data_IF_732247339866
#
_entry.id   IF_732247339866
#
_cell.length_a   1.000
_cell.length_b   1.000
_cell.length_c   1.000
_cell.angle_alpha   90.00
_cell.angle_beta   90.00
_cell.angle_gamma   90.00
#
_symmetry.space_group_name_H-M   'P 1'
#
loop_
_entity.id
_entity.type
_entity.pdbx_description
1 polymer ?
#
# COMPACT_ATOMS: atom_id res chain seq x y z
N UNK A 1 -3.47 10.65 10.59
CA UNK A 1 -2.46 9.49 9.92
C UNK A 1 -1.14 9.85 9.69
N UNK A 2 -0.95 8.29 9.67
CA UNK A 2 0.55 8.60 9.39
C UNK A 2 0.92 8.55 8.12
N UNK A 3 1.95 9.32 7.58
CA UNK A 3 2.18 9.53 6.36
C UNK A 3 2.89 8.43 5.31
N UNK A 4 2.74 8.04 4.49
CA UNK A 4 3.16 7.48 3.36
C UNK A 4 4.43 7.13 3.33
N UNK A 5 4.98 6.43 2.93
CA UNK A 5 6.32 5.48 2.74
C UNK A 5 6.50 6.09 1.27
N UNK A 6 8.28 6.80 1.23
CA UNK A 6 8.23 7.18 -0.42
C UNK A 6 8.86 5.65 -1.16
N UNK A 7 8.86 5.55 -2.63
CA UNK A 7 9.03 4.28 -3.47
C UNK A 7 10.75 4.17 -3.52
N UNK A 8 11.18 3.33 -3.59
CA UNK A 8 12.88 3.18 -3.75
C UNK A 8 12.83 3.30 -5.01
N UNK A 9 14.13 3.96 -4.90
CA UNK A 9 14.93 4.55 -6.72
C UNK A 9 15.25 3.27 -7.30
N UNK A 10 15.13 3.50 -8.86
CA UNK A 10 15.33 2.19 -9.56
C UNK A 10 17.05 2.81 -10.23
N UNK A 11 17.03 1.55 -10.29
CA UNK A 11 18.94 1.43 -10.61
C UNK A 11 19.31 0.26 -11.99
N UNK A 12 19.74 0.01 -12.92
CA UNK A 12 20.82 -0.50 -13.73
C UNK A 12 21.23 -1.57 -13.65
N UNK A 13 22.82 -1.19 -12.68
CA UNK A 13 23.65 -2.64 -12.81
C UNK A 13 23.40 -2.78 -11.28
N UNK A 14 22.81 -2.13 -10.34
CA UNK A 14 22.65 -2.59 -8.71
C UNK A 14 21.68 -2.77 -8.13
N UNK A 15 20.82 -3.16 -7.14
CA UNK A 15 20.22 -3.43 -6.00
C UNK A 15 19.24 -2.32 -6.61
N UNK A 16 17.98 -2.59 -6.41
CA UNK A 16 16.57 -1.51 -6.40
C UNK A 16 16.88 -0.76 -4.80
N UNK A 17 16.51 0.63 -4.90
CA UNK A 17 16.31 1.17 -3.75
C UNK A 17 15.33 0.35 -2.78
N UNK A 18 15.54 0.42 -1.50
CA UNK A 18 13.95 -0.26 -1.15
C UNK A 18 12.77 1.27 -0.81
N UNK A 19 11.85 0.75 -0.65
CA UNK A 19 10.44 1.40 0.09
C UNK A 19 10.89 1.62 1.10
N UNK A 20 10.62 2.90 1.66
CA UNK A 20 10.36 3.62 2.86
C UNK A 20 8.89 2.90 3.69
N UNK A 21 9.44 3.11 4.99
CA UNK A 21 8.13 2.85 5.43
C UNK A 21 7.03 3.91 5.67
N UNK A 22 5.80 3.06 6.15
CA UNK A 22 4.50 4.06 6.76
C UNK A 22 4.68 4.57 7.81
N UNK A 23 4.84 6.06 8.02
CA UNK A 23 4.24 6.74 9.52
C UNK A 23 3.35 5.61 10.47
N UNK A 24 3.49 6.10 11.60
CA UNK A 24 2.92 5.77 12.95
C UNK A 24 1.79 7.25 12.75
N UNK A 25 0.56 6.86 13.05
CA UNK A 25 -0.61 7.81 13.40
C UNK A 25 -0.51 8.49 14.72
N UNK A 26 -0.75 9.58 15.64
CA UNK A 26 -1.12 9.68 16.89
C UNK A 26 -2.20 8.31 17.72
N UNK A 27 -2.47 8.87 18.58
CA UNK A 27 -3.97 7.84 19.27
C UNK A 27 -4.63 7.80 18.31
N UNK A 28 -5.60 8.70 17.52
CA UNK A 28 -6.67 8.06 16.31
C UNK A 28 -5.95 8.37 14.79
N UNK A 29 -6.20 7.59 13.93
CA UNK A 29 -5.61 7.89 12.81
C UNK A 29 -5.04 6.47 12.55
N UNK A 30 -5.29 6.15 10.85
CA UNK A 30 -4.62 5.21 10.27
C UNK A 30 -3.32 5.32 10.12
N UNK A 31 -2.46 4.06 10.41
CA UNK A 31 -0.58 3.98 9.83
C UNK A 31 -0.80 4.27 8.59
N UNK A 32 0.36 4.70 8.44
CA UNK A 32 0.73 5.04 7.06
C UNK A 32 0.97 3.79 6.07
N UNK A 33 0.93 3.67 4.59
CA UNK A 33 1.67 2.95 3.61
C UNK A 33 3.04 2.60 3.43
N UNK A 34 3.20 1.62 3.17
CA UNK A 34 4.80 1.37 2.77
C UNK A 34 5.00 1.98 1.53
N UNK A 35 6.14 2.28 0.60
CA UNK A 35 6.42 2.69 -0.52
C UNK A 35 7.05 1.41 -1.24
N UNK A 36 6.50 1.62 -2.36
CA UNK A 36 7.61 0.65 -3.54
C UNK A 36 8.97 0.37 -3.34
N UNK A 37 9.23 -1.06 -3.45
CA UNK A 37 10.75 -1.59 -3.78
C UNK A 37 11.19 -0.59 -5.10
N UNK A 38 12.43 -0.44 -5.35
CA UNK A 38 12.83 0.25 -6.54
C UNK A 38 13.14 -1.10 -7.54
N UNK A 39 12.83 -0.93 -9.25
CA UNK A 39 12.90 -1.62 -9.89
C UNK A 39 14.64 -1.98 -10.34
N UNK A 40 15.19 -3.37 -10.53
CA UNK A 40 16.47 -3.22 -11.20
C UNK A 40 16.82 -3.89 -12.42
N UNK A 41 17.55 -3.59 -13.55
CA UNK A 41 17.47 -4.10 -14.72
C UNK A 41 18.18 -5.12 -14.58
N UNK A 42 19.79 -5.41 -14.04
CA UNK A 42 20.30 -6.39 -14.04
C UNK A 42 20.56 -7.25 -12.21
N UNK A 43 20.18 -6.33 -11.58
CA UNK A 43 20.08 -6.51 -9.92
C UNK A 43 19.33 -7.02 -9.27
N UNK A 44 18.86 -7.41 -8.24
CA UNK A 44 17.56 -7.65 -7.24
C UNK A 44 16.93 -6.26 -7.82
N UNK A 45 15.60 -6.55 -7.24
CA UNK A 45 14.45 -5.07 -6.85
C UNK A 45 14.46 -5.05 -5.35
N UNK A 46 14.54 -3.90 -4.99
CA UNK A 46 14.29 -3.29 -3.97
C UNK A 46 13.45 -3.64 -3.47
N UNK A 47 13.37 -4.06 -1.63
CA UNK A 47 12.32 -4.52 -1.17
C UNK A 47 10.95 -3.35 -1.15
N UNK A 48 9.71 -3.50 -1.23
CA UNK A 48 8.81 -2.68 -0.17
C UNK A 48 8.92 -2.46 0.69
N UNK A 49 8.24 -1.12 1.02
CA UNK A 49 7.93 -0.72 2.89
C UNK A 49 7.27 -1.41 3.37
N UNK A 50 7.13 -1.30 4.97
CA UNK A 50 6.41 -1.71 5.83
C UNK A 50 5.27 -0.63 6.18
N UNK A 51 4.24 -1.19 5.99
CA UNK A 51 3.15 -0.25 6.53
C UNK A 51 3.39 0.03 8.08
N UNK A 52 2.80 1.56 8.51
CA UNK A 52 2.90 2.00 9.99
C UNK A 52 1.72 0.90 10.64
N UNK A 53 1.95 1.03 11.69
CA UNK A 53 1.01 0.18 12.86
C UNK A 53 -0.09 1.55 13.25
N UNK A 54 -1.79 1.10 13.26
CA UNK A 54 -2.57 1.88 13.91
C UNK A 54 -1.72 2.07 15.40
N UNK A 55 -2.81 2.99 16.29
CA UNK A 55 -2.37 3.02 17.79
C UNK A 55 -3.53 2.31 18.48
N UNK A 56 -4.64 3.08 18.57
CA UNK A 56 -5.66 3.38 19.80
C UNK A 56 -7.06 3.23 18.25
N UNK A 57 -7.46 3.63 17.62
CA UNK A 57 -8.36 3.81 16.78
C UNK A 57 -8.00 3.89 15.48
N UNK A 58 -7.83 3.07 14.44
CA UNK A 58 -7.33 3.51 12.91
C UNK A 58 -6.68 1.92 12.33
N UNK A 59 -6.63 1.94 11.23
CA UNK A 59 -6.37 0.75 10.34
C UNK A 59 -4.69 0.75 10.56
N UNK A 60 -3.90 -0.59 10.49
CA UNK A 60 -2.39 -0.60 9.90
C UNK A 60 -2.51 -0.15 8.67
N UNK A 61 -1.33 0.43 8.06
CA UNK A 61 -1.07 0.44 6.61
C UNK A 61 -0.62 -0.62 5.55
N UNK A 62 -1.05 -0.61 4.64
CA UNK A 62 -0.64 -1.57 3.66
C UNK A 62 0.81 -1.79 3.66
N UNK A 63 1.71 -3.07 3.79
CA UNK A 63 2.66 -3.15 3.20
C UNK A 63 2.76 -2.83 2.08
N UNK A 64 4.02 -2.47 0.96
CA UNK A 64 3.92 -2.56 -0.43
C UNK A 64 5.12 -3.53 -0.91
N UNK A 65 4.64 -3.26 -2.42
CA UNK A 65 5.70 -4.94 -3.35
C UNK A 65 6.99 -4.13 -3.34
N UNK A 66 7.47 -5.73 -3.07
CA UNK A 66 9.28 -5.29 -4.12
C UNK A 66 9.55 -4.91 -5.36
N UNK A 67 10.35 -4.14 -5.67
CA UNK A 67 10.68 -4.26 -7.11
C UNK A 67 10.83 -5.21 -8.01
N UNK A 68 10.89 -5.14 -9.53
CA UNK A 68 11.52 -5.88 -10.48
C UNK A 68 12.84 -6.26 -10.31
N UNK A 69 13.78 -6.96 -11.19
CA UNK A 69 14.54 -7.25 -11.32
C UNK A 69 14.82 -8.74 -11.63
N UNK A 70 16.13 -8.97 -11.76
CA UNK A 70 16.40 -10.36 -11.86
C UNK A 70 16.49 -11.27 -10.76
N UNK A 71 16.42 -10.52 -9.35
CA UNK A 71 15.63 -11.51 -8.96
C UNK A 71 14.36 -10.33 -8.27
N UNK A 72 12.77 -10.60 -7.63
CA UNK A 72 12.22 -9.93 -7.15
C UNK A 72 12.86 -9.72 -5.75
N UNK A 73 12.40 -7.93 -5.44
CA UNK A 73 12.54 -7.75 -4.21
C UNK A 73 11.34 -8.45 -3.49
N UNK A 74 11.48 -8.44 -2.04
CA UNK A 74 10.17 -8.85 -1.27
C UNK A 74 9.03 -7.74 -0.99
N UNK A 75 8.20 -8.58 -0.72
CA UNK A 75 7.09 -7.37 -0.26
C UNK A 75 7.11 -6.56 1.15
N UNK A 76 7.01 -5.74 1.54
CA UNK A 76 6.44 -5.32 2.52
C UNK A 76 5.95 -5.81 3.71
N UNK A 77 5.88 -5.99 5.06
CA UNK A 77 4.44 -6.29 5.86
C UNK A 77 3.50 -4.90 5.83
N UNK A 78 2.43 -5.32 5.70
CA UNK A 78 1.19 -4.69 6.69
C UNK A 78 1.77 -4.18 8.03
N UNK A 79 1.35 -3.44 8.61
CA UNK A 79 0.56 -2.55 10.00
C UNK A 79 0.10 -3.48 10.84
N UNK A 80 -0.41 -3.30 11.95
CA UNK A 80 -1.26 -3.78 12.83
C UNK A 80 -1.95 -2.86 13.15
N UNK A 81 -3.55 -3.03 13.00
CA UNK A 81 -4.58 -1.90 13.44
C UNK A 81 -4.88 -1.82 15.03
N UNK A 82 -5.31 -0.41 15.29
CA UNK A 82 -5.44 -0.26 16.40
C UNK A 82 -6.04 -0.87 17.43
N UNK A 83 -5.45 -0.66 18.66
CA UNK A 83 -5.98 -1.55 20.05
C UNK A 83 -7.66 -1.81 20.18
N UNK A 84 -8.11 -0.71 20.16
CA UNK A 84 -9.43 -0.82 20.50
C UNK A 84 -10.40 -0.93 18.76
N UNK A 85 -9.88 -0.36 17.73
CA UNK A 85 -11.07 -0.21 16.52
C UNK A 85 -9.89 -0.08 15.77
N UNK A 86 -9.79 -1.52 14.61
CA UNK A 86 -8.73 -0.80 13.23
C UNK A 86 -8.26 -2.45 12.70
N UNK A 87 -8.09 -2.40 11.72
CA UNK A 87 -8.45 -3.34 10.63
C UNK A 87 -6.66 -3.13 10.47
N UNK A 88 -5.82 -4.73 10.08
CA UNK A 88 -4.50 -4.77 9.65
C UNK A 88 -4.05 -4.70 8.01
N UNK A 89 -3.34 -4.25 8.28
CA UNK A 89 -2.99 -3.74 6.64
C UNK A 89 -2.73 -4.86 6.10
N UNK A 90 -2.25 -4.67 4.62
CA UNK A 90 -2.37 -6.01 3.60
C UNK A 90 -0.52 -6.24 4.26
N UNK A 91 -0.94 -8.06 4.35
CA UNK A 91 0.28 -8.60 4.77
C UNK A 91 0.58 -8.30 6.21
N UNK A 92 -0.26 -7.88 6.81
CA UNK A 92 0.35 -7.72 7.93
C UNK A 92 0.70 -9.33 8.97
N UNK A 93 1.71 -9.12 10.38
CA UNK A 93 1.71 -10.33 11.07
C UNK A 93 1.05 -11.08 11.62
N UNK A 94 0.72 -12.18 11.89
CA UNK A 94 0.00 -12.85 12.63
C UNK A 94 -0.12 -12.59 14.28
N UNK A 95 -0.87 -11.62 14.82
CA UNK A 95 -1.15 -11.28 16.13
C UNK A 95 -2.36 -11.96 17.02
N UNK A 96 -2.31 -11.81 18.26
CA UNK A 96 -2.67 -12.22 19.04
C UNK A 96 -4.14 -12.59 19.15
N UNK A 97 -4.58 -13.72 19.87
CA UNK A 97 -5.94 -13.95 19.52
C UNK A 97 -6.87 -12.89 20.08
N UNK A 98 -6.73 -12.14 20.89
CA UNK A 98 -7.83 -10.82 21.06
C UNK A 98 -7.47 -9.91 20.29
N UNK A 99 -6.93 -9.55 18.76
CA UNK A 99 -6.76 -8.96 18.19
C UNK A 99 -7.42 -9.59 16.83
N UNK A 100 -7.19 -10.95 16.63
CA UNK A 100 -7.80 -11.81 15.55
C UNK A 100 -8.90 -11.71 15.78
N UNK A 101 -10.15 -12.32 17.23
CA UNK A 101 -11.39 -11.53 17.15
C UNK A 101 -11.74 -10.04 17.01
N UNK A 102 -11.15 -9.28 17.01
CA UNK A 102 -11.78 -7.80 16.73
C UNK A 102 -11.21 -7.84 15.08
N UNK A 103 -10.29 -8.28 14.43
CA UNK A 103 -10.34 -8.29 13.35
C UNK A 103 -11.45 -9.58 12.32
N UNK A 104 -11.83 -10.44 13.04
CA UNK A 104 -12.76 -11.28 12.56
C UNK A 104 -14.72 -10.27 12.76
N UNK A 105 -14.74 -9.51 14.72
CA UNK A 105 -15.73 -8.56 14.18
C UNK A 105 -15.78 -7.79 13.19
N UNK A 106 -14.81 -6.84 12.66
CA UNK A 106 -15.06 -6.15 11.75
C UNK A 106 -14.87 -6.55 10.62
N UNK A 107 -14.90 -7.36 10.66
CA UNK A 107 -15.09 -8.18 8.82
C UNK A 107 -16.53 -8.54 8.56
N UNK A 108 -17.17 -9.03 9.88
CA UNK A 108 -18.84 -9.24 9.64
C UNK A 108 -19.26 -7.25 9.50
N UNK A 109 -18.75 -6.97 10.56
CA UNK A 109 -19.71 -5.20 9.84
C UNK A 109 -18.81 -5.08 8.83
N UNK A 110 -17.74 -5.25 7.74
CA UNK A 110 -17.80 -4.70 6.45
C UNK A 110 -18.43 -5.37 5.48
N UNK A 111 -19.07 -6.44 5.60
CA UNK A 111 -19.14 -7.52 5.07
C UNK A 111 -20.56 -6.87 4.04
N UNK A 112 -21.56 -6.12 4.96
CA UNK A 112 -22.75 -5.41 4.51
C UNK A 112 -22.34 -4.03 3.25
N UNK A 113 -21.52 -3.21 3.78
CA UNK A 113 -21.02 -2.00 3.09
C UNK A 113 -20.43 -2.91 2.04
N UNK A 114 -19.50 -3.42 1.28
CA UNK A 114 -18.50 -4.50 0.88
C UNK A 114 -19.49 -4.98 0.21
N UNK A 115 -20.77 -5.72 0.25
CA UNK A 115 -21.43 -6.33 -0.44
C UNK A 115 -22.61 -4.95 -0.94
N UNK A 116 -22.99 -3.95 -0.74
CA UNK A 116 -23.81 -2.82 -1.44
C UNK A 116 -22.84 -1.97 -2.14
N UNK A 117 -21.73 -1.52 -1.82
CA UNK A 117 -20.74 -0.05 -2.47
C UNK A 117 -19.91 -1.25 -2.80
N UNK A 118 -19.70 -2.13 -2.65
CA UNK A 118 -18.10 -2.61 -3.46
C UNK A 118 -16.83 -1.82 -2.14
N UNK A 119 -17.02 -1.17 -1.38
CA UNK A 119 -16.06 -0.63 -0.68
C UNK A 119 -16.09 -1.35 1.16
N UNK A 120 -15.11 -1.50 2.05
CA UNK A 120 -15.40 -1.37 3.59
C UNK A 120 -16.15 -0.29 4.26
N UNK A 121 -16.59 -0.91 5.35
CA UNK A 121 -16.93 0.45 6.20
C UNK A 121 -15.59 1.12 6.81
N UNK A 122 -14.84 -0.15 7.41
CA UNK A 122 -13.56 0.00 7.81
C UNK A 122 -12.26 -1.24 7.45
N UNK A 123 -11.36 -0.34 6.74
CA UNK A 123 -10.27 -1.43 5.86
C UNK A 123 -9.32 -0.79 4.74
N UNK A 124 -8.28 -0.95 4.34
CA UNK A 124 -7.87 -0.23 3.93
C UNK A 124 -8.13 -0.71 2.56
N UNK A 125 -7.78 0.46 1.26
CA UNK A 125 -7.95 -0.68 0.44
C UNK A 125 -7.12 -1.53 -0.50
N UNK A 126 -7.04 -2.50 -1.19
CA UNK A 126 -5.96 -3.56 -1.63
C UNK A 126 -5.13 -2.71 -2.57
N UNK A 127 -4.14 -3.09 -2.86
CA UNK A 127 -3.09 -2.46 -3.20
C UNK A 127 -3.07 -3.13 -4.84
N UNK A 128 -2.40 -2.34 -5.87
CA UNK A 128 -2.41 -2.63 -7.30
C UNK A 128 -1.50 -3.77 -7.04
N UNK A 129 -2.29 -4.81 -8.43
CA UNK A 129 -1.01 -6.49 -8.42
C UNK A 129 0.41 -5.09 -9.33
N UNK A 130 1.49 -6.08 -8.08
CA UNK A 130 2.65 -5.68 -8.99
C UNK A 130 2.84 -6.16 -9.99
N UNK A 131 3.51 -5.04 -10.99
CA UNK A 131 4.18 -5.37 -12.25
C UNK A 131 2.97 -5.35 -13.33
N UNK A 132 1.87 -4.87 -13.31
CA UNK A 132 1.34 -4.52 -14.44
C UNK A 132 0.54 -2.88 -14.43
N UNK A 133 1.09 -2.32 -13.47
CA UNK A 133 0.68 -0.64 -13.67
C UNK A 133 -1.13 -0.65 -12.72
N UNK A 134 -1.51 -2.00 -12.06
CA UNK A 134 -3.02 -1.58 -11.99
C UNK A 134 -3.22 -0.42 -10.18
N UNK A 135 -4.44 0.29 -10.56
CA UNK A 135 -4.33 1.20 -9.42
C UNK A 135 -4.79 0.41 -8.41
N UNK A 136 -4.88 1.12 -7.39
CA UNK A 136 -5.11 0.82 -6.25
C UNK A 136 -6.50 1.04 -5.42
N UNK A 137 -7.06 0.29 -5.16
CA UNK A 137 -8.03 0.19 -4.15
C UNK A 137 -8.55 1.01 -3.26
N UNK A 138 -10.22 1.83 -3.29
CA UNK A 138 -10.14 2.91 -2.63
C UNK A 138 -9.98 2.12 -1.25
N UNK A 139 -9.87 3.02 -0.19
CA UNK A 139 -10.01 2.75 1.58
C UNK A 139 -11.67 2.72 1.49
N UNK A 140 -11.95 2.49 3.27
CA UNK A 140 -12.97 2.46 4.06
C UNK A 140 -14.29 3.32 3.73
N UNK A 141 -15.31 3.77 3.90
CA UNK A 141 -16.01 4.56 4.15
C UNK A 141 -15.63 5.56 5.02
N UNK A 142 -15.27 4.89 6.28
CA UNK A 142 -15.25 5.93 7.30
C UNK A 142 -14.06 6.00 7.80
N UNK A 143 -12.88 4.60 7.47
CA UNK A 143 -11.75 4.97 7.96
C UNK A 143 -10.68 3.89 7.11
N UNK A 144 -9.60 3.92 6.59
CA UNK A 144 -9.24 3.56 5.82
C UNK A 144 -8.31 4.18 4.93
N UNK A 145 -6.94 3.96 4.73
CA UNK A 145 -6.05 4.21 3.88
C UNK A 145 -6.68 4.00 2.26
N UNK A 146 -6.71 4.64 0.95
CA UNK A 146 -6.20 3.70 -0.05
C UNK A 146 -5.25 2.72 -0.56
N UNK A 147 -5.44 1.44 -0.96
CA UNK A 147 -4.70 1.01 -1.60
C UNK A 147 -3.36 1.82 -2.78
N UNK A 148 -2.10 1.39 -2.41
CA UNK A 148 -0.88 1.64 -3.66
C UNK A 148 -1.20 0.96 -4.91
N UNK A 149 -0.61 1.70 -6.10
CA UNK A 149 -0.90 1.39 -7.10
C UNK A 149 0.27 0.65 -7.67
N UNK A 150 -0.18 -0.24 -8.35
CA UNK A 150 1.29 -1.23 -8.66
C UNK A 150 2.34 -0.83 -9.60
N UNK A 151 3.20 -1.05 -9.44
CA UNK A 151 4.26 -0.65 -9.78
C UNK A 151 4.22 -1.11 -11.84
N UNK A 152 4.52 -0.42 -12.52
CA UNK A 152 4.95 -0.48 -14.17
C UNK A 152 5.12 -1.99 -14.25
N UNK A 153 5.43 -2.99 -15.32
CA UNK A 153 5.68 -4.03 -16.16
C UNK A 153 7.56 -2.94 -16.58
N UNK A 154 8.37 -4.17 -16.26
CA UNK A 154 9.49 -3.71 -16.65
C UNK A 154 9.63 -4.51 -17.95
N UNK A 155 9.80 -4.01 -19.05
CA UNK A 155 9.52 -4.61 -20.55
C UNK A 155 10.00 -3.57 -21.43
N UNK A 156 9.90 -4.05 -22.55
CA UNK A 156 10.63 -3.32 -24.10
C UNK A 156 9.59 -2.05 -24.51
N UNK A 157 8.60 -1.93 -24.04
CA UNK A 157 7.29 -0.92 -24.28
C UNK A 157 7.74 0.41 -23.66
N UNK A 158 7.42 1.36 -24.11
CA UNK A 158 7.27 2.96 -23.92
C UNK A 158 6.27 3.83 -22.66
N UNK A 159 5.56 2.44 -22.33
CA UNK A 159 4.52 2.82 -21.70
C UNK A 159 4.55 2.00 -20.11
N UNK A 160 5.48 1.32 -19.78
CA UNK A 160 5.39 0.94 -18.64
C UNK A 160 5.27 1.95 -17.27
N UNK A 161 3.85 2.19 -17.60
CA UNK A 161 3.23 2.94 -16.36
C UNK A 161 3.21 2.49 -14.91
N UNK A 162 3.65 3.18 -13.44
CA UNK A 162 2.75 3.03 -12.74
C UNK A 162 1.25 2.67 -12.19
N UNK A 163 0.53 2.13 -11.52
CA UNK A 163 -1.12 2.58 -11.28
C UNK A 163 -1.17 3.45 -10.36
N UNK A 164 -2.39 4.40 -10.53
CA UNK A 164 -2.55 5.43 -9.79
C UNK A 164 -2.97 4.59 -7.95
N UNK A 165 -2.72 5.46 -6.99
CA UNK A 165 -3.14 5.49 -5.77
C UNK A 165 -4.52 5.46 -5.22
N UNK A 166 -5.26 4.66 -4.41
CA UNK A 166 -6.64 4.38 -4.42
C UNK A 166 -7.20 5.65 -3.53
N UNK A 167 -8.41 6.21 -3.48
CA UNK A 167 -8.78 7.14 -2.54
C UNK A 167 -8.90 7.01 -0.70
N UNK A 168 -8.30 7.42 -0.17
CA UNK A 168 -8.79 7.52 1.01
C UNK A 168 -10.23 7.50 1.48
N UNK A 169 -10.53 6.72 3.46
CA UNK A 169 -11.42 7.19 3.40
C UNK A 169 -11.83 8.55 3.78
N UNK A 170 -13.55 8.64 4.19
CA UNK A 170 -14.09 10.53 4.70
C UNK A 170 -13.71 10.84 5.41
N UNK A 171 -13.44 9.79 6.48
CA UNK A 171 -13.01 10.66 8.14
C UNK A 171 -11.88 10.51 8.54
N UNK A 172 -11.28 9.30 7.97
CA UNK A 172 -9.95 9.38 8.67
C UNK A 172 -9.03 8.12 7.19
N UNK A 173 -8.17 8.83 6.78
CA UNK A 173 -7.07 8.09 5.38
C UNK A 173 -6.53 8.72 4.99
N UNK A 174 -5.44 8.59 4.46
CA UNK A 174 -4.85 9.18 2.97
C UNK A 174 -4.74 8.46 1.50
N UNK A 175 -4.91 9.03 0.64
CA UNK A 175 -4.53 8.01 0.01
C UNK A 175 -3.51 7.49 -0.35
N UNK A 176 -3.55 6.58 -1.19
CA UNK A 176 -2.27 5.40 -1.44
C UNK A 176 -1.30 5.87 -2.63
N UNK A 177 -0.46 5.75 -2.57
CA UNK A 177 0.58 5.88 -3.62
C UNK A 177 0.33 5.20 -4.59
N UNK A 178 1.05 6.58 -5.50
CA UNK A 178 1.20 6.28 -6.83
C UNK A 178 1.81 4.94 -7.37
N UNK A 179 2.06 4.12 -7.95
CA UNK A 179 2.95 2.94 -8.45
C UNK A 179 3.87 3.29 -8.96
N UNK A 180 5.43 3.03 -9.30
CA UNK A 180 6.62 3.31 -9.50
C UNK A 180 6.36 2.67 -11.15
N UNK A 181 7.06 3.57 -11.54
CA UNK A 181 7.30 3.14 -13.45
C UNK A 181 7.63 2.11 -13.55
N UNK A 182 7.81 1.19 -14.36
CA UNK A 182 8.58 0.02 -15.05
C UNK A 182 10.18 0.32 -15.79
N UNK A 183 10.79 0.06 -15.42
CA UNK A 183 11.92 0.35 -17.09
C UNK A 183 11.74 -0.36 -18.16
N UNK A 184 11.72 0.69 -18.78
CA UNK A 184 11.71 0.04 -20.42
C UNK A 184 13.05 0.54 -21.35
N UNK A 185 13.56 -0.47 -22.06
CA UNK A 185 14.52 -0.37 -22.96
C UNK A 185 15.17 0.94 -23.86
N UNK A 186 14.24 1.41 -24.40
CA UNK A 186 13.79 2.88 -25.06
C UNK A 186 13.93 4.04 -24.60
N UNK A 187 12.40 3.79 -23.07
CA UNK A 187 12.32 5.17 -22.31
C UNK A 187 11.61 4.51 -21.00
N UNK A 188 12.27 5.68 -20.06
CA UNK A 188 11.48 4.92 -18.89
C UNK A 188 10.17 5.17 -18.43
N UNK A 189 9.75 4.11 -17.93
CA UNK A 189 8.48 4.03 -17.30
C UNK A 189 7.89 5.52 -16.64
N UNK A 190 6.24 6.13 -16.87
CA UNK A 190 5.83 6.92 -15.69
C UNK A 190 5.07 6.49 -14.47
N UNK A 191 6.17 7.09 -13.40
CA UNK A 191 5.21 6.80 -12.12
C UNK A 191 3.86 6.93 -12.25
N UNK A 192 2.86 6.51 -11.54
CA UNK A 192 1.34 6.46 -11.27
C UNK A 192 1.18 7.80 -10.55
N UNK A 193 0.35 7.99 -10.49
CA UNK A 193 -0.25 9.63 -9.73
C UNK A 193 -0.89 9.08 -7.80
N UNK A 194 -0.35 9.82 -7.33
CA UNK A 194 -0.98 9.03 -5.93
C UNK A 194 -2.69 9.44 -5.88
N UNK A 195 -3.07 8.48 -4.73
CA UNK A 195 -4.71 8.83 -4.65
C UNK A 195 -5.27 9.83 -3.85
N UNK A 196 -6.10 10.59 -3.61
CA UNK A 196 -6.91 11.62 -3.23
C UNK A 196 -7.04 10.86 -1.62
N UNK A 197 -6.38 11.95 -0.69
CA UNK A 197 -6.66 11.57 0.59
C UNK A 197 -8.19 11.89 1.24
N UNK A 198 -8.34 11.11 2.19
CA UNK A 198 -9.63 11.72 3.19
C UNK A 198 -9.11 13.06 3.68
N UNK A 199 -10.45 13.48 4.36
CA UNK A 199 -10.72 14.55 5.24
C UNK A 199 -10.55 14.47 6.68
N UNK A 200 -9.17 14.87 7.25
CA UNK A 200 -8.57 14.90 8.93
C UNK A 200 -9.69 15.73 9.76
#
# INVERSE_FOLDING_TARGET
SGGAGGAGGAAITGPGGTGGAGGIPGLIGNGGNGGDGGASVTGTGGNGGAGGNGVQIGNGGNGDSGGTGAAAGKAGLGGLGGQLIGLDGSNAPVSTSVHTLQQAALNVVNEPFQTLTGRPLIGNGANGTPGTGAAGGAGGWLFGNGGNGGHGATNTAATATGGAGGAGGILFGTGGNGGTGGIATGAGGIGGAGGAGGVS
#
